data_IF_395903268824
#
_entry.id   IF_395903268824
#
_cell.length_a   1.000
_cell.length_b   1.000
_cell.length_c   1.000
_cell.angle_alpha   90.00
_cell.angle_beta   90.00
_cell.angle_gamma   90.00
#
_symmetry.space_group_name_H-M   'P 1'
#
loop_
_entity.id
_entity.type
_entity.pdbx_description
1 polymer ?
#
# COMPACT_ATOMS: atom_id res chain seq x y z
N UNK A 1 -12.25 6.17 -5.90
CA UNK A 1 -12.36 6.51 -4.16
C UNK A 1 -11.18 7.20 -3.67
N UNK A 2 -10.12 6.54 -3.53
CA UNK A 2 -9.13 7.23 -3.05
C UNK A 2 -8.85 9.01 -2.76
N UNK A 3 -8.90 9.45 -4.29
CA UNK A 3 -9.52 10.66 -4.35
C UNK A 3 -11.04 11.48 -4.69
N UNK A 4 -11.67 10.42 -4.03
CA UNK A 4 -13.18 10.90 -3.78
C UNK A 4 -13.98 10.29 -2.68
N UNK A 5 -13.37 10.21 -1.52
CA UNK A 5 -13.76 9.36 -0.48
C UNK A 5 -15.33 9.54 -0.25
N UNK A 6 -15.79 10.57 -0.44
CA UNK A 6 -17.26 11.23 -0.36
C UNK A 6 -18.18 10.85 -1.46
N UNK A 7 -18.12 10.31 -2.50
CA UNK A 7 -18.54 10.14 -3.57
C UNK A 7 -19.85 9.00 -3.78
N UNK A 8 -20.71 9.32 -3.94
CA UNK A 8 -21.62 8.52 -4.02
C UNK A 8 -21.89 7.45 -4.91
N UNK A 9 -22.48 6.31 -5.19
CA UNK A 9 -22.82 5.06 -6.01
C UNK A 9 -22.76 5.88 -7.56
N UNK A 10 -23.25 6.89 -7.81
CA UNK A 10 -24.22 7.37 -9.06
C UNK A 10 -22.77 8.11 -9.76
N UNK A 11 -22.13 8.93 -8.69
CA UNK A 11 -20.85 10.21 -9.07
C UNK A 11 -19.77 8.59 -9.73
N UNK A 12 -19.37 7.40 -8.57
CA UNK A 12 -18.82 6.24 -9.11
C UNK A 12 -19.06 6.17 -10.46
N UNK A 13 -20.45 5.46 -11.02
CA UNK A 13 -20.80 5.33 -12.15
C UNK A 13 -20.38 5.96 -13.50
N UNK A 14 -20.88 6.98 -13.15
CA UNK A 14 -20.37 8.13 -13.93
C UNK A 14 -18.51 8.18 -14.47
N UNK A 15 -18.24 8.03 -13.26
CA UNK A 15 -16.79 8.62 -13.24
C UNK A 15 -15.87 7.71 -14.37
N UNK A 16 -16.39 5.94 -14.08
CA UNK A 16 -15.95 4.54 -15.00
C UNK A 16 -16.69 4.52 -16.26
N UNK A 17 -18.20 5.31 -16.02
CA UNK A 17 -18.56 5.50 -17.49
C UNK A 17 -19.93 4.17 -17.70
N UNK A 18 -20.00 3.24 -16.77
CA UNK A 18 -20.93 2.50 -16.80
C UNK A 18 -22.34 2.81 -16.25
N UNK A 19 -23.57 2.53 -16.85
CA UNK A 19 -24.34 3.00 -15.50
C UNK A 19 -25.11 2.64 -14.53
N UNK A 20 -25.82 3.54 -13.81
CA UNK A 20 -26.05 3.22 -12.65
C UNK A 20 -27.01 2.14 -12.03
N UNK A 21 -27.36 1.77 -13.28
CA UNK A 21 -28.32 0.25 -12.68
C UNK A 21 -27.48 -1.23 -13.07
N UNK A 22 -26.34 -0.56 -13.92
CA UNK A 22 -25.24 -1.86 -14.15
C UNK A 22 -24.29 -1.71 -12.47
N UNK A 23 -24.05 -0.67 -12.11
CA UNK A 23 -22.93 -0.34 -10.79
C UNK A 23 -24.36 -1.07 -9.58
N UNK A 24 -25.32 -0.49 -9.84
CA UNK A 24 -26.49 -1.12 -8.61
C UNK A 24 -26.66 -2.54 -8.47
N UNK A 25 -26.43 -3.26 -9.62
CA UNK A 25 -26.49 -4.90 -9.81
C UNK A 25 -25.82 -5.10 -9.35
N UNK A 26 -24.54 -4.55 -9.55
CA UNK A 26 -23.41 -5.04 -9.17
C UNK A 26 -22.76 -4.90 -7.57
N UNK A 27 -23.28 -3.68 -7.16
CA UNK A 27 -23.08 -3.35 -5.72
C UNK A 27 -24.39 -2.29 -5.33
N UNK A 28 -24.63 -3.24 -4.80
CA UNK A 28 -26.30 -2.44 -4.29
C UNK A 28 -26.25 -1.12 -3.39
N UNK A 29 -25.01 -1.59 -2.41
CA UNK A 29 -24.40 -0.08 -1.56
C UNK A 29 -23.44 0.26 -1.91
N UNK A 30 -22.75 1.60 -0.93
CA UNK A 30 -21.45 1.77 -1.23
C UNK A 30 -20.43 1.06 -0.45
N UNK A 31 -20.92 0.73 0.84
CA UNK A 31 -20.44 0.14 1.66
C UNK A 31 -19.88 -1.51 1.11
N UNK A 32 -20.87 -2.01 0.29
CA UNK A 32 -20.69 -3.61 0.01
C UNK A 32 -19.95 -3.10 -1.31
N UNK A 33 -19.70 -1.68 -1.99
CA UNK A 33 -18.72 -1.56 -3.14
C UNK A 33 -17.33 -1.60 -2.32
N UNK A 34 -17.28 -0.56 -1.37
CA UNK A 34 -15.76 -0.94 -0.41
C UNK A 34 -15.42 -2.12 0.02
N UNK A 35 -16.54 -3.10 0.43
CA UNK A 35 -15.92 -4.30 1.08
C UNK A 35 -15.43 -4.66 0.04
N UNK A 36 -16.32 -5.51 -1.39
CA UNK A 36 -15.24 -5.98 -2.80
C UNK A 36 -14.34 -5.64 -3.07
N UNK A 37 -14.13 -3.88 -3.01
CA UNK A 37 -12.51 -3.15 -3.07
C UNK A 37 -11.33 -3.64 -2.04
N UNK A 38 -12.09 -3.39 -1.02
CA UNK A 38 -10.90 -4.30 0.19
C UNK A 38 -10.36 -5.56 0.06
N UNK A 39 -11.36 -6.81 -0.48
CA UNK A 39 -11.31 -7.55 -0.90
C UNK A 39 -10.45 -8.30 -1.84
N UNK A 40 -10.99 -7.26 -3.18
CA UNK A 40 -9.90 -7.34 -4.36
C UNK A 40 -7.79 -6.36 -3.91
N UNK A 41 -8.23 -5.65 -3.03
CA UNK A 41 -7.53 -5.30 -3.12
C UNK A 41 -6.58 -5.67 -1.80
N UNK A 42 -7.08 -6.56 -1.02
CA UNK A 42 -5.95 -7.02 -0.21
C UNK A 42 -5.37 -8.18 -0.89
N UNK A 43 -6.31 -8.76 -1.50
CA UNK A 43 -5.75 -10.06 -2.91
C UNK A 43 -4.51 -9.68 -3.48
N UNK A 44 -4.54 -8.60 -4.14
CA UNK A 44 -3.99 -7.91 -5.07
C UNK A 44 -2.73 -7.82 -4.24
N UNK A 45 -2.44 -6.86 -3.09
CA UNK A 45 -1.26 -6.20 -3.12
C UNK A 45 -0.88 -7.84 -2.06
N UNK A 46 -1.39 -8.27 -1.69
CA UNK A 46 -0.36 -9.69 -1.09
C UNK A 46 -0.19 -10.36 -1.64
N UNK A 47 -0.69 -10.42 -3.11
CA UNK A 47 0.23 -11.14 -4.38
C UNK A 47 1.24 -10.52 -4.68
N UNK A 48 1.40 -9.27 -4.87
CA UNK A 48 2.50 -8.46 -4.88
C UNK A 48 3.56 -8.35 -4.13
N UNK A 49 3.16 -8.53 -2.92
CA UNK A 49 3.97 -8.51 -1.64
C UNK A 49 4.60 -10.61 -2.21
N UNK A 50 3.88 -11.11 -2.17
CA UNK A 50 4.78 -12.39 -2.16
C UNK A 50 5.25 -12.24 -3.05
N UNK A 51 5.48 -11.86 -4.92
CA UNK A 51 6.35 -11.66 -5.77
C UNK A 51 7.35 -11.04 -5.48
N UNK A 52 7.49 -10.49 -4.16
CA UNK A 52 8.85 -9.43 -4.11
C UNK A 52 9.82 -10.40 -3.23
N UNK A 53 9.45 -11.89 -2.88
CA UNK A 53 10.45 -12.86 -2.53
C UNK A 53 11.18 -12.25 -1.04
N UNK A 54 10.48 -11.22 -0.52
CA UNK A 54 11.13 -10.98 0.92
C UNK A 54 11.74 -11.83 2.03
N UNK A 55 11.44 -13.18 1.78
CA UNK A 55 12.08 -13.98 2.86
C UNK A 55 13.32 -14.70 2.26
N UNK A 56 13.59 -14.46 0.99
CA UNK A 56 14.49 -15.76 0.12
C UNK A 56 15.55 -14.63 -0.38
N UNK A 57 15.41 -13.84 -1.46
CA UNK A 57 16.08 -12.96 -1.77
C UNK A 57 17.05 -12.19 -1.17
N UNK A 58 17.45 -11.98 -1.75
CA UNK A 58 19.38 -10.75 -0.90
C UNK A 58 18.23 -9.10 -0.87
N UNK A 59 18.46 -8.70 0.21
CA UNK A 59 17.83 -7.78 0.95
C UNK A 59 17.40 -6.58 0.00
N UNK A 60 18.95 -6.40 -0.56
CA UNK A 60 18.75 -5.12 -1.51
C UNK A 60 17.83 -5.21 -3.01
N UNK A 61 17.51 -6.92 -3.22
CA UNK A 61 16.85 -6.87 -4.33
C UNK A 61 15.75 -7.16 -4.03
N UNK A 62 15.33 -7.52 -2.86
CA UNK A 62 13.99 -7.68 -2.29
C UNK A 62 13.47 -6.47 -1.87
N UNK A 63 14.37 -5.27 -1.69
CA UNK A 63 14.45 -3.95 -1.19
C UNK A 63 13.63 -3.32 -2.32
N UNK A 64 14.35 -3.20 -3.46
CA UNK A 64 13.81 -3.01 -5.28
C UNK A 64 12.56 -3.47 -5.30
N UNK A 65 12.01 -4.61 -5.22
CA UNK A 65 11.77 -5.41 -5.60
C UNK A 65 9.92 -4.75 -4.90
N UNK A 66 9.93 -4.70 -3.56
CA UNK A 66 9.07 -4.10 -3.08
C UNK A 66 8.64 -2.27 -3.25
N UNK A 67 9.45 -1.94 -3.61
CA UNK A 67 9.70 -0.55 -4.36
C UNK A 67 8.45 -0.35 -5.65
N UNK A 68 9.04 -1.34 -6.55
CA UNK A 68 8.24 -1.48 -7.87
C UNK A 68 6.86 -2.15 -7.35
N UNK A 69 6.66 -3.48 -7.07
CA UNK A 69 5.47 -3.72 -6.30
C UNK A 69 4.62 -3.06 -5.77
N UNK A 70 5.16 -2.15 -4.98
CA UNK A 70 4.10 -0.60 -4.36
C UNK A 70 3.65 -0.60 -5.42
N UNK A 71 4.48 0.64 -6.77
CA UNK A 71 4.20 1.68 -7.71
C UNK A 71 3.56 1.13 -8.58
N UNK A 72 3.69 -0.32 -8.56
CA UNK A 72 2.63 -0.73 -9.74
C UNK A 72 1.12 -1.60 -8.96
N UNK A 73 0.90 -1.37 -7.80
CA UNK A 73 0.36 -1.61 -7.25
C UNK A 73 -0.58 -0.63 -5.77
N UNK A 74 0.16 0.51 -6.53
CA UNK A 74 -0.09 1.91 -6.04
C UNK A 74 -1.56 2.83 -5.54
N UNK A 75 -2.66 3.00 -6.14
CA UNK A 75 -3.52 3.04 -5.90
C UNK A 75 -4.35 1.94 -5.11
N UNK A 76 -4.17 0.17 -4.86
CA UNK A 76 -4.98 -0.42 -4.48
C UNK A 76 -4.15 -0.38 -2.81
N UNK A 77 -3.04 -0.67 -2.97
CA UNK A 77 -2.26 -0.31 -1.65
C UNK A 77 -2.51 1.18 -0.73
N UNK A 78 -2.40 2.76 -1.11
CA UNK A 78 -3.07 3.64 -0.96
C UNK A 78 -4.28 3.42 -0.65
N UNK A 79 -5.49 2.83 -0.74
CA UNK A 79 -6.71 2.19 -0.65
C UNK A 79 -6.44 1.70 0.51
N UNK A 80 -5.94 0.58 0.90
CA UNK A 80 -5.88 -0.64 1.63
C UNK A 80 -5.53 0.48 3.24
N UNK A 81 -4.26 1.27 3.05
CA UNK A 81 -3.77 2.68 4.12
C UNK A 81 -4.59 3.39 4.98
N UNK A 82 -5.63 3.53 3.96
CA UNK A 82 -6.39 4.51 3.99
C UNK A 82 -7.62 3.39 4.96
N UNK A 83 -8.10 2.72 4.51
CA UNK A 83 -9.24 2.01 5.31
C UNK A 83 -8.74 1.38 6.32
N UNK A 84 -7.84 1.27 6.55
CA UNK A 84 -6.83 -0.11 7.44
C UNK A 84 -6.58 0.90 8.65
N UNK A 85 -6.82 1.81 8.69
CA UNK A 85 -5.96 2.71 9.46
C UNK A 85 -6.76 2.60 11.35
N UNK A 86 -6.11 2.44 12.32
CA UNK A 86 -6.57 2.28 13.64
C UNK A 86 -8.18 2.64 14.07
N UNK A 87 -8.63 3.40 13.43
CA UNK A 87 -9.58 3.94 13.83
C UNK A 87 -10.94 3.16 13.38
N UNK A 88 -10.55 2.65 12.02
CA UNK A 88 -11.49 1.94 11.52
C UNK A 88 -11.11 0.18 11.19
N UNK A 89 -10.25 0.40 12.59
CA UNK A 89 -10.14 -1.14 12.68
C UNK A 89 -11.03 -1.50 13.87
N UNK A 90 -12.45 -2.12 13.43
CA UNK A 90 -12.99 -2.76 14.54
C UNK A 90 -12.39 -4.01 15.69
N UNK A 91 -11.70 -3.25 16.79
CA UNK A 91 -11.18 -4.25 17.08
C UNK A 91 -11.76 -5.83 17.74
N UNK A 92 -13.38 -5.63 16.86
CA UNK A 92 -13.64 -6.84 17.35
C UNK A 92 -13.45 -7.86 16.34
N UNK A 93 -13.08 -7.27 15.06
CA UNK A 93 -12.54 -8.29 13.85
C UNK A 93 -11.54 -8.20 12.67
N UNK A 94 -10.10 -7.68 13.35
CA UNK A 94 -9.34 -7.09 12.39
C UNK A 94 -9.50 -8.13 11.38
N UNK A 95 -9.36 -7.60 10.04
CA UNK A 95 -8.94 -8.39 8.77
C UNK A 95 -7.40 -9.17 8.95
N UNK A 96 -7.72 -9.95 9.23
CA UNK A 96 -6.29 -11.36 9.27
C UNK A 96 -5.18 -10.91 7.73
N UNK A 97 -5.95 -10.96 6.96
CA UNK A 97 -5.09 -10.67 5.73
C UNK A 97 -4.24 -9.37 5.48
N UNK A 98 -4.61 -7.84 6.23
CA UNK A 98 -4.29 -7.54 6.18
C UNK A 98 -3.05 -7.45 6.86
N UNK A 99 -3.27 -7.84 8.62
CA UNK A 99 -2.29 -8.35 9.71
C UNK A 99 -1.39 -9.30 8.97
N UNK A 100 -1.69 -10.06 7.91
CA UNK A 100 -0.68 -11.10 7.65
C UNK A 100 0.71 -9.98 6.40
N UNK A 101 -0.05 -9.27 6.00
CA UNK A 101 0.48 -8.44 4.74
C UNK A 101 1.53 -7.08 5.62
N UNK A 102 0.91 -6.56 6.71
CA UNK A 102 1.91 -5.80 8.05
C UNK A 102 3.07 -6.47 8.56
N UNK A 103 2.89 -7.68 8.78
CA UNK A 103 3.23 -8.57 9.52
C UNK A 103 4.58 -9.22 8.92
N UNK A 104 4.51 -9.36 7.36
CA UNK A 104 5.19 -9.93 6.46
C UNK A 104 6.35 -8.33 5.74
N UNK A 105 5.75 -7.64 6.05
CA UNK A 105 6.73 -6.21 5.91
C UNK A 105 7.38 -5.76 7.12
N UNK A 106 6.96 -6.33 8.26
CA UNK A 106 7.58 -6.06 9.25
C UNK A 106 8.81 -7.13 9.61
N UNK A 107 8.92 -8.12 9.59
CA UNK A 107 9.31 -9.43 9.15
C UNK A 107 10.74 -9.15 8.25
N UNK A 108 10.36 -8.18 7.31
CA UNK A 108 11.43 -8.06 6.29
C UNK A 108 12.30 -6.79 6.48
N UNK A 109 11.58 -5.68 7.53
CA UNK A 109 12.51 -4.89 8.08
C UNK A 109 13.38 -5.07 8.91
N UNK A 110 12.63 -5.93 9.47
CA UNK A 110 13.74 -6.95 10.99
C UNK A 110 15.12 -7.68 10.10
N UNK A 111 14.51 -8.31 9.01
CA UNK A 111 15.71 -9.05 8.67
C UNK A 111 17.20 -8.20 7.88
N UNK A 112 15.95 -7.08 7.39
CA UNK A 112 16.96 -5.80 6.37
C UNK A 112 18.47 -5.16 7.66
N UNK A 113 17.84 -5.50 8.91
CA UNK A 113 18.86 -4.80 10.09
C UNK A 113 19.62 -5.68 10.20
N UNK A 114 19.09 -7.16 10.25
CA UNK A 114 19.76 -8.43 10.60
C UNK A 114 20.78 -8.46 9.67
N UNK A 115 20.89 -8.08 8.47
CA UNK A 115 21.57 -8.38 7.74
C UNK A 115 22.58 -6.97 7.39
N UNK A 116 22.63 -6.05 8.35
CA UNK A 116 22.74 -4.69 7.67
C UNK A 116 22.87 -3.91 7.19
N UNK A 117 21.58 -3.96 6.20
CA UNK A 117 21.38 -3.04 5.63
C UNK A 117 20.38 -1.53 6.42
N UNK A 118 20.07 -2.02 7.03
CA UNK A 118 19.32 -0.67 7.82
C UNK A 118 19.39 -1.01 9.43
N UNK A 119 19.76 0.52 9.53
CA UNK A 119 19.82 1.01 11.22
C UNK A 119 19.24 0.24 12.32
N UNK A 120 19.70 -0.03 13.45
CA UNK A 120 19.37 -0.76 14.60
C UNK A 120 18.49 0.02 15.61
N UNK A 121 18.88 1.37 15.55
CA UNK A 121 18.09 2.16 16.72
C UNK A 121 17.03 2.41 16.15
N UNK A 122 16.11 2.60 15.42
CA UNK A 122 14.96 2.60 14.98
C UNK A 122 14.41 0.95 14.63
N UNK A 123 13.21 0.79 15.49
CA UNK A 123 12.08 -0.51 15.47
C UNK A 123 12.15 -1.13 13.42
N UNK A 124 12.17 -2.57 13.50
CA UNK A 124 10.99 -2.60 12.26
C UNK A 124 10.05 -2.51 11.76
N UNK A 125 9.36 -2.33 12.61
CA UNK A 125 8.15 -1.33 12.86
C UNK A 125 7.77 -0.02 12.33
N UNK A 126 8.66 0.38 12.98
CA UNK A 126 8.78 2.02 12.86
C UNK A 126 9.85 2.35 11.27
N UNK A 127 10.23 1.47 11.06
CA UNK A 127 11.20 2.05 9.55
C UNK A 127 10.25 1.25 8.20
N UNK A 128 8.87 0.24 8.36
CA UNK A 128 8.18 0.06 7.61
C UNK A 128 7.24 1.23 7.59
N UNK A 129 6.80 1.82 8.72
CA UNK A 129 5.78 2.83 8.60
C UNK A 129 6.43 3.95 7.98
N UNK A 130 7.51 4.34 8.12
CA UNK A 130 8.54 5.55 7.76
C UNK A 130 8.30 5.29 6.10
N UNK A 131 8.88 3.81 5.93
CA UNK A 131 8.92 3.76 4.16
C UNK A 131 7.58 4.04 3.51
N UNK A 132 6.42 3.00 4.05
CA UNK A 132 5.15 3.40 3.49
C UNK A 132 4.42 4.76 3.31
N UNK A 133 4.80 5.66 4.37
CA UNK A 133 4.87 7.05 4.51
C UNK A 133 5.15 7.93 3.54
N UNK A 134 6.74 7.31 3.32
CA UNK A 134 7.58 8.36 2.64
C UNK A 134 7.00 7.91 0.37
N UNK A 135 6.80 6.35 0.60
CA UNK A 135 6.29 6.12 -0.71
C UNK A 135 5.01 6.78 -0.92
N UNK A 136 3.82 6.67 -0.09
CA UNK A 136 2.59 7.02 -0.03
C UNK A 136 2.67 8.36 -0.56
N UNK A 137 3.27 9.34 0.31
CA UNK A 137 3.60 10.88 0.47
C UNK A 137 3.94 11.09 -0.96
N UNK A 138 5.21 10.69 -1.75
CA UNK A 138 5.57 10.67 -3.12
C UNK A 138 4.38 10.73 -4.04
N UNK A 139 3.82 9.39 -4.03
CA UNK A 139 2.61 9.23 -4.77
C UNK A 139 1.51 9.54 -5.13
N UNK A 140 1.57 10.11 -4.26
CA UNK A 140 0.09 11.25 -3.77
C UNK A 140 0.81 12.68 -4.92
N UNK A 141 2.11 12.82 -4.88
CA UNK A 141 2.43 14.47 -5.16
C UNK A 141 2.40 14.25 -6.71
N UNK A 142 2.81 12.88 -6.60
CA UNK A 142 2.75 12.43 -8.20
C UNK A 142 1.71 12.46 -8.80
N UNK A 143 0.44 12.03 -8.26
CA UNK A 143 -1.19 12.19 -8.77
C UNK A 143 -1.35 13.65 -8.64
N UNK A 144 -0.85 14.55 -8.07
CA UNK A 144 -1.09 16.01 -7.96
C UNK A 144 -0.23 16.86 -8.93
N UNK A 145 0.62 16.38 -9.52
CA UNK A 145 1.59 17.04 -10.49
C UNK A 145 2.95 17.53 -10.02
N UNK A 146 2.93 17.52 -8.76
CA UNK A 146 4.26 17.91 -8.36
C UNK A 146 5.32 17.14 -8.33
N UNK A 147 5.80 16.23 -8.49
CA UNK A 147 6.79 15.02 -7.99
C UNK A 147 6.33 14.39 -9.50
N UNK A 148 7.83 14.49 -10.83
CA UNK A 148 7.62 13.49 -11.82
C UNK A 148 7.35 12.23 -11.68
N UNK A 149 6.67 11.32 -12.05
CA UNK A 149 6.98 10.07 -12.57
C UNK A 149 7.83 9.57 -12.30
N UNK A 150 8.62 10.09 -13.50
CA UNK A 150 10.02 9.45 -13.61
C UNK A 150 11.07 9.53 -12.89
N UNK A 151 11.39 8.01 -12.24
CA UNK A 151 12.53 8.12 -11.41
C UNK A 151 11.64 8.04 -9.60
N UNK A 152 10.86 7.74 -9.58
CA UNK A 152 10.06 7.41 -8.73
C UNK A 152 10.59 6.41 -7.80
N UNK A 153 11.17 4.84 -8.19
CA UNK A 153 11.59 4.46 -7.63
C UNK A 153 12.85 4.77 -6.81
N UNK A 154 14.13 5.36 -7.39
CA UNK A 154 15.05 5.45 -7.19
C UNK A 154 14.74 6.82 -6.07
N UNK A 155 14.32 7.91 -6.40
CA UNK A 155 13.55 8.84 -4.89
C UNK A 155 13.17 7.98 -3.96
N UNK A 156 12.19 7.18 -3.55
CA UNK A 156 11.70 6.65 -2.39
C UNK A 156 12.62 5.84 -2.12
N UNK A 157 13.93 5.03 -3.01
CA UNK A 157 14.98 4.17 -2.52
C UNK A 157 16.16 5.04 -1.81
N UNK A 158 16.24 6.30 -1.98
CA UNK A 158 17.33 7.24 -1.77
C UNK A 158 17.00 7.89 -0.95
N UNK A 159 15.70 8.12 -0.83
CA UNK A 159 15.40 9.26 0.35
C UNK A 159 14.75 8.45 1.84
N UNK A 160 14.64 6.88 1.73
CA UNK A 160 14.83 5.99 2.52
C UNK A 160 15.76 5.71 3.41
N UNK A 161 16.91 5.12 2.35
CA UNK A 161 18.15 5.02 2.91
C UNK A 161 18.82 5.90 3.25
N UNK A 162 19.00 6.67 2.90
CA UNK A 162 20.07 7.97 3.23
C UNK A 162 19.64 8.65 4.50
N UNK A 163 18.00 8.06 5.33
CA UNK A 163 17.83 8.09 6.68
C UNK A 163 17.51 6.96 7.15
N UNK A 164 17.21 5.92 6.84
CA UNK A 164 17.08 4.60 7.39
C UNK A 164 18.75 3.71 7.26
N UNK A 165 19.46 3.57 6.42
CA UNK A 165 20.33 3.00 6.10
C UNK A 165 21.45 2.89 7.13
N UNK A 166 22.06 1.86 7.19
CA UNK A 166 23.18 1.51 8.34
C UNK A 166 24.35 1.85 8.51
#
# INVERSE_FOLDING_TARGET
MVHRPRANLQELAKAVGVSKATLYRFCPTREALIERLLDEATVTVGRAIANCNLEQAPVDTAFKALIAGFLESKELTQFLIFHFRPEFLNESNPDRRWLDIQKTCDDFFLRCQQEGMLRIDISAVALNEIFFGIATSLVESESRGRVPRAGMAELIERMFLQGAGA
#
